data_IF_745581627481
#
_entry.id   IF_745581627481
#
_cell.length_a   1.000
_cell.length_b   1.000
_cell.length_c   1.000
_cell.angle_alpha   90.00
_cell.angle_beta   90.00
_cell.angle_gamma   90.00
#
_symmetry.space_group_name_H-M   'P 1'
#
loop_
_entity.id
_entity.type
_entity.pdbx_description
1 polymer ?
#
# COMPACT_ATOMS: atom_id res chain seq x y z
N UNK A 1 1.65 -11.42 -1.46
CA UNK A 1 2.75 -10.56 -2.48
C UNK A 1 1.95 -9.38 -2.25
N UNK A 2 3.03 -8.10 -2.28
CA UNK A 2 2.72 -7.12 -2.45
C UNK A 2 3.90 -6.24 -3.52
N UNK A 3 3.00 -5.38 -4.26
CA UNK A 3 3.70 -4.62 -5.52
C UNK A 3 3.23 -3.38 -5.62
N UNK A 4 4.39 -2.48 -5.88
CA UNK A 4 4.37 -1.03 -5.76
C UNK A 4 4.68 -0.43 -6.89
N UNK A 5 4.46 0.78 -7.59
CA UNK A 5 4.79 1.53 -8.62
C UNK A 5 3.46 1.13 -9.35
N UNK A 6 2.34 0.99 -9.06
CA UNK A 6 1.07 0.78 -10.21
C UNK A 6 -0.02 1.85 -9.70
N UNK A 7 0.05 2.57 -10.79
CA UNK A 7 -0.87 3.58 -10.82
C UNK A 7 -2.36 3.71 -10.34
N UNK A 8 -2.30 3.84 -9.06
CA UNK A 8 -3.36 3.88 -8.13
C UNK A 8 -4.22 5.15 -7.44
N UNK A 9 -5.04 5.23 -7.40
CA UNK A 9 -5.61 6.78 -6.65
C UNK A 9 -5.22 6.80 -5.06
N UNK A 10 -4.50 8.52 -4.87
CA UNK A 10 -3.67 8.33 -4.00
C UNK A 10 -4.68 7.73 -2.39
N UNK A 11 -3.56 6.62 -1.70
CA UNK A 11 -3.69 5.83 -0.52
C UNK A 11 -4.94 4.88 -0.52
N UNK A 12 -5.02 4.80 -1.67
CA UNK A 12 -5.87 3.38 -2.40
C UNK A 12 -4.83 2.27 -2.01
N UNK A 13 -5.67 0.71 -1.23
CA UNK A 13 -5.58 0.03 -1.74
C UNK A 13 -5.99 -1.25 -2.15
N UNK A 14 -5.35 -1.92 -2.61
CA UNK A 14 -6.32 -2.53 -3.59
C UNK A 14 -5.82 -4.34 -3.41
N UNK A 15 -7.13 -5.30 -3.28
CA UNK A 15 -6.87 -6.89 -2.59
C UNK A 15 -7.37 -7.67 -3.82
N UNK A 16 -6.45 -8.32 -4.32
CA UNK A 16 -6.67 -9.50 -5.57
C UNK A 16 -6.57 -10.87 -5.13
N UNK A 17 -6.52 -11.67 -5.53
CA UNK A 17 -6.33 -13.02 -5.74
C UNK A 17 -6.67 -13.59 -3.98
N UNK A 18 -8.19 -13.22 -3.92
CA UNK A 18 -8.40 -13.90 -2.85
C UNK A 18 -7.71 -13.67 -1.88
N UNK A 19 -7.58 -11.89 -1.59
CA UNK A 19 -6.32 -11.54 -0.83
C UNK A 19 -4.94 -11.47 -0.59
N UNK A 20 -4.72 -12.83 -1.53
CA UNK A 20 -3.28 -13.21 -1.87
C UNK A 20 -1.92 -11.94 -2.52
N UNK A 21 -3.05 -11.08 -3.00
CA UNK A 21 -2.32 -9.97 -3.93
C UNK A 21 -2.40 -8.66 -3.10
N UNK A 22 -1.92 -7.66 -2.66
CA UNK A 22 -1.92 -6.43 -1.75
C UNK A 22 -1.14 -5.62 -3.32
N UNK A 23 -1.80 -4.31 -3.97
CA UNK A 23 -1.18 -3.48 -4.58
C UNK A 23 -1.82 -2.11 -3.53
N UNK A 24 -0.48 -1.49 -3.89
CA UNK A 24 0.12 -0.21 -2.89
C UNK A 24 1.00 0.82 -3.83
N UNK A 25 0.28 1.92 -4.03
CA UNK A 25 0.95 3.16 -4.11
C UNK A 25 0.81 4.10 -3.12
N UNK A 26 2.24 4.11 -2.55
CA UNK A 26 2.53 5.28 -1.64
C UNK A 26 3.22 6.48 -2.41
N UNK A 27 2.54 7.32 -3.13
CA UNK A 27 3.36 8.08 -3.60
C UNK A 27 4.79 8.77 -2.87
N UNK A 28 5.48 8.33 -2.56
CA UNK A 28 6.72 8.33 -1.86
C UNK A 28 8.12 9.45 -3.06
N UNK A 29 7.42 9.52 -4.18
CA UNK A 29 8.43 10.61 -4.74
C UNK A 29 8.40 11.87 -4.47
N UNK A 30 9.70 12.27 -4.84
CA UNK A 30 9.87 14.04 -4.33
C UNK A 30 8.78 14.57 -4.93
N UNK A 31 8.35 14.20 -6.49
CA UNK A 31 7.39 14.95 -6.49
C UNK A 31 6.10 15.08 -5.86
N UNK A 32 5.53 13.91 -4.63
CA UNK A 32 4.55 14.48 -3.75
C UNK A 32 4.90 15.01 -2.64
N UNK A 33 6.12 15.61 -2.21
CA UNK A 33 6.76 15.69 -0.89
C UNK A 33 7.44 15.25 -0.62
N UNK A 34 8.45 14.15 -0.71
CA UNK A 34 9.04 13.50 -0.56
C UNK A 34 8.93 12.68 1.40
N UNK A 35 7.71 12.28 1.26
CA UNK A 35 7.22 11.54 2.61
C UNK A 35 7.84 10.30 2.81
N UNK A 36 8.24 9.66 4.03
CA UNK A 36 8.14 8.06 4.20
C UNK A 36 6.42 7.45 4.71
N UNK A 37 6.66 6.53 3.61
CA UNK A 37 5.25 5.99 4.32
C UNK A 37 5.69 4.52 4.67
N UNK A 38 4.63 3.69 5.54
CA UNK A 38 5.16 2.86 5.55
C UNK A 38 3.72 1.69 5.79
N UNK A 39 4.30 0.82 5.44
CA UNK A 39 3.01 -0.81 5.50
C UNK A 39 3.13 -1.73 7.00
N UNK A 40 1.94 -1.37 7.51
CA UNK A 40 2.22 -2.27 8.81
C UNK A 40 0.82 -3.69 8.69
N UNK A 41 1.80 -4.84 8.97
CA UNK A 41 0.37 -5.82 9.51
C UNK A 41 0.66 -6.71 10.12
N UNK A 42 -0.97 -6.44 10.63
CA UNK A 42 -1.48 -6.83 12.02
C UNK A 42 -2.15 -8.52 11.71
N UNK A 43 -0.84 -9.60 11.44
CA UNK A 43 -1.62 -10.56 11.41
C UNK A 43 -2.71 -10.60 12.47
N UNK A 44 -2.37 -10.62 13.30
CA UNK A 44 -3.40 -10.99 14.39
C UNK A 44 -5.14 -10.11 14.36
N UNK A 45 -4.95 -9.20 13.61
CA UNK A 45 -6.30 -8.74 13.47
C UNK A 45 -7.09 -9.05 12.08
N UNK A 46 -5.68 -9.25 10.81
CA UNK A 46 -6.43 -10.18 9.79
C UNK A 46 -6.15 -8.58 9.19
N UNK A 47 -5.46 -7.25 9.17
CA UNK A 47 -5.59 -6.00 9.16
C UNK A 47 -4.42 -5.20 8.23
N UNK A 48 -4.48 -4.23 7.60
CA UNK A 48 -3.58 -4.13 6.77
C UNK A 48 -3.72 -1.98 7.37
N UNK A 49 -2.60 -1.67 7.61
CA UNK A 49 -2.32 -0.33 7.69
C UNK A 49 -1.14 0.79 6.97
N UNK A 50 -1.79 2.14 6.27
CA UNK A 50 -1.06 2.64 5.37
C UNK A 50 -0.69 3.85 5.98
N UNK A 51 0.57 4.54 6.22
CA UNK A 51 0.53 5.99 6.84
C UNK A 51 1.53 6.68 5.95
#
# INVERSE_FOLDING_TARGET
MIIGHSIQQYGEMQTRCNDQLLLIDIGMSVCYGNFFGYLEMLNDKNEYHIM
#
